data_IF_037032458861
#
_entry.id   IF_037032458861
#
_cell.length_a   1.000
_cell.length_b   1.000
_cell.length_c   1.000
_cell.angle_alpha   90.00
_cell.angle_beta   90.00
_cell.angle_gamma   90.00
#
_symmetry.space_group_name_H-M   'P 1'
#
loop_
_entity.id
_entity.type
_entity.pdbx_description
1 polymer ?
#
# COMPACT_ATOMS: atom_id res chain seq x y z
N UNK A 1 7.75 -21.76 31.62
CA UNK A 1 8.55 -20.90 31.45
C UNK A 1 8.50 -20.73 29.36
N UNK A 2 7.55 -20.22 28.84
CA UNK A 2 6.69 -20.00 27.68
C UNK A 2 8.33 -19.80 27.02
N UNK A 3 9.06 -20.20 25.97
CA UNK A 3 9.67 -19.46 24.55
C UNK A 3 9.09 -19.44 23.43
N UNK A 4 8.98 -17.81 23.98
CA UNK A 4 9.11 -16.91 23.18
C UNK A 4 9.14 -16.88 21.65
N UNK A 5 8.28 -17.58 21.59
CA UNK A 5 8.40 -17.99 19.25
C UNK A 5 8.61 -16.62 18.54
N UNK A 6 10.50 -17.01 17.79
CA UNK A 6 10.83 -15.86 17.39
C UNK A 6 10.15 -15.86 15.68
N UNK A 7 8.93 -15.98 15.45
CA UNK A 7 7.96 -16.03 14.46
C UNK A 7 7.19 -14.94 14.44
N UNK A 8 6.87 -14.69 12.89
CA UNK A 8 5.76 -13.88 13.05
C UNK A 8 4.07 -14.27 13.49
N UNK A 9 2.97 -14.30 13.89
CA UNK A 9 2.08 -14.49 13.97
C UNK A 9 1.42 -15.34 12.69
N UNK A 10 1.02 -16.42 12.33
CA UNK A 10 0.25 -17.41 11.52
C UNK A 10 -0.96 -16.54 10.92
N UNK A 11 -1.39 -15.41 11.26
CA UNK A 11 -2.40 -14.89 10.84
C UNK A 11 -2.76 -14.08 9.34
N UNK A 12 -3.77 -14.32 9.05
CA UNK A 12 -4.00 -13.70 7.25
C UNK A 12 -3.44 -12.49 6.80
N UNK A 13 -3.17 -11.04 8.11
CA UNK A 13 -2.32 -10.19 7.70
C UNK A 13 -1.01 -10.41 7.60
N UNK A 14 -0.69 -11.39 8.10
CA UNK A 14 0.82 -11.63 8.07
C UNK A 14 1.42 -12.03 6.14
N UNK A 15 0.21 -13.01 6.09
CA UNK A 15 0.18 -13.43 4.35
C UNK A 15 0.02 -12.34 3.84
N UNK A 16 -1.05 -11.38 3.82
CA UNK A 16 -0.82 -10.21 3.97
C UNK A 16 -0.24 -9.41 3.25
N UNK A 17 0.75 -8.96 4.28
CA UNK A 17 2.26 -8.29 4.30
C UNK A 17 2.55 -8.62 3.49
N UNK A 18 3.38 -10.10 3.88
CA UNK A 18 4.36 -10.93 3.32
C UNK A 18 4.28 -10.90 1.76
N UNK A 19 2.68 -11.06 0.91
CA UNK A 19 3.01 -11.22 -0.32
C UNK A 19 3.56 -10.00 -1.45
N UNK A 20 4.05 -9.13 -0.45
CA UNK A 20 4.74 -7.65 -0.69
C UNK A 20 6.06 -8.14 -1.14
N UNK A 21 6.69 -8.51 0.02
CA UNK A 21 8.21 -9.12 -0.72
C UNK A 21 8.01 -10.64 -1.12
N UNK A 22 9.28 -10.65 -2.09
CA UNK A 22 9.21 -11.71 -2.67
C UNK A 22 9.81 -12.71 -2.10
N UNK A 23 8.61 -13.44 -0.95
CA UNK A 23 9.18 -14.38 -0.06
C UNK A 23 8.30 -15.65 -0.59
N UNK A 24 8.77 -15.84 -2.02
CA UNK A 24 8.56 -17.35 -3.01
C UNK A 24 9.30 -18.36 -2.33
N UNK A 25 10.06 -18.17 -2.04
CA UNK A 25 10.99 -19.54 -1.34
C UNK A 25 10.53 -20.48 -0.07
N UNK A 26 9.51 -19.83 0.93
CA UNK A 26 9.01 -20.57 2.22
C UNK A 26 8.12 -21.51 2.02
N UNK A 27 8.25 -22.89 1.68
CA UNK A 27 6.95 -23.70 1.86
C UNK A 27 6.74 -24.09 3.48
N UNK A 28 6.61 -22.59 4.33
CA UNK A 28 6.02 -22.54 5.98
C UNK A 28 5.37 -21.85 5.75
N UNK A 29 4.36 -22.25 6.46
CA UNK A 29 3.26 -21.33 7.58
C UNK A 29 3.65 -19.88 8.12
N UNK A 30 4.95 -20.27 8.53
CA UNK A 30 5.48 -18.90 9.31
C UNK A 30 7.05 -18.73 9.37
N UNK A 31 7.44 -17.28 9.05
CA UNK A 31 8.73 -16.72 8.96
C UNK A 31 8.94 -16.43 10.70
N UNK A 32 10.39 -16.51 10.75
CA UNK A 32 11.29 -16.33 11.39
C UNK A 32 11.73 -15.40 11.60
N UNK A 33 11.75 -14.39 12.38
CA UNK A 33 12.93 -13.46 12.58
C UNK A 33 14.18 -13.14 12.11
N UNK A 34 14.70 -14.18 12.35
CA UNK A 34 15.80 -14.67 11.33
C UNK A 34 15.86 -14.93 10.05
N UNK A 35 14.88 -15.20 9.09
CA UNK A 35 14.92 -15.36 8.02
C UNK A 35 14.79 -13.67 7.30
N UNK A 36 13.25 -13.23 7.64
CA UNK A 36 12.98 -11.90 7.57
C UNK A 36 14.61 -10.78 7.62
N UNK A 37 15.08 -10.80 8.66
CA UNK A 37 16.60 -9.98 8.24
C UNK A 37 17.64 -10.61 7.06
N UNK A 38 17.13 -12.20 6.89
CA UNK A 38 18.46 -12.39 6.10
C UNK A 38 17.77 -11.86 4.39
N UNK A 39 16.57 -11.89 4.29
CA UNK A 39 16.21 -10.85 2.78
C UNK A 39 16.18 -9.14 3.12
N UNK A 40 16.67 -8.32 4.85
CA UNK A 40 16.55 -6.90 4.48
C UNK A 40 15.30 -6.46 5.03
N UNK A 41 14.41 -7.39 5.19
CA UNK A 41 13.28 -7.29 6.47
C UNK A 41 13.33 -7.39 8.02
N UNK A 42 12.64 -5.65 8.50
CA UNK A 42 13.07 -5.43 9.79
C UNK A 42 11.72 -6.40 10.65
N UNK A 43 11.99 -7.20 11.65
CA UNK A 43 10.67 -7.93 11.72
C UNK A 43 10.09 -7.64 12.41
N UNK A 44 10.62 -6.01 13.43
CA UNK A 44 9.91 -5.11 14.45
C UNK A 44 8.89 -4.08 13.53
N UNK A 45 9.30 -3.75 12.03
CA UNK A 45 8.65 -3.19 11.29
C UNK A 45 7.20 -3.87 10.87
N UNK A 46 7.24 -5.32 10.41
CA UNK A 46 6.36 -5.91 10.00
C UNK A 46 5.47 -5.69 11.28
N UNK A 47 5.99 -6.21 12.51
CA UNK A 47 4.82 -6.60 13.93
C UNK A 47 4.08 -5.24 13.80
N UNK A 48 4.78 -3.78 14.19
CA UNK A 48 3.60 -2.95 13.79
C UNK A 48 2.74 -2.71 12.96
N UNK A 49 3.47 -2.67 11.89
CA UNK A 49 2.29 -3.19 10.28
C UNK A 49 1.15 -3.84 10.80
N UNK A 50 1.41 -4.92 11.44
CA UNK A 50 0.47 -6.24 11.67
C UNK A 50 -0.62 -5.48 12.31
N UNK A 51 -0.19 -4.33 13.72
CA UNK A 51 -0.82 -3.89 14.20
C UNK A 51 -2.25 -3.27 13.86
N UNK A 52 -1.57 -2.29 12.44
CA UNK A 52 -2.33 -1.60 11.85
C UNK A 52 -3.69 -2.31 10.63
N UNK A 53 -2.94 -3.48 10.50
CA UNK A 53 -3.26 -4.00 9.45
C UNK A 53 -4.66 -5.45 10.32
N UNK A 54 -4.70 -5.10 11.56
CA UNK A 54 -5.56 -6.08 12.79
C UNK A 54 -6.39 -4.82 12.78
N UNK A 55 -6.02 -3.77 13.40
CA UNK A 55 -7.27 -2.48 13.73
C UNK A 55 -6.16 -1.45 13.51
N UNK A 56 -7.29 -0.76 12.01
CA UNK A 56 -6.55 0.45 12.01
C UNK A 56 -6.86 1.92 12.73
N UNK A 57 -7.92 1.54 13.68
CA UNK A 57 -8.36 2.65 14.63
C UNK A 57 -7.14 2.64 15.87
N UNK A 58 -6.32 1.52 16.07
CA UNK A 58 -5.83 2.01 16.72
C UNK A 58 -3.88 2.12 16.49
N UNK A 59 -3.83 2.85 15.30
CA UNK A 59 -3.05 3.01 14.47
C UNK A 59 -2.67 4.36 15.28
N UNK A 60 -0.93 4.65 15.41
CA UNK A 60 0.06 5.57 16.20
C UNK A 60 1.23 5.86 15.31
N UNK A 61 0.98 6.75 14.65
CA UNK A 61 1.98 7.67 13.59
C UNK A 61 3.69 7.36 14.83
N UNK A 62 3.40 7.12 16.10
CA UNK A 62 4.84 7.20 17.14
C UNK A 62 5.06 6.45 17.28
N UNK A 63 4.20 4.99 16.80
CA UNK A 63 5.01 3.75 16.77
C UNK A 63 6.15 3.58 15.79
N UNK A 64 5.95 4.07 14.64
CA UNK A 64 6.56 3.67 13.51
C UNK A 64 8.31 5.22 13.59
N UNK A 65 7.78 6.23 14.24
CA UNK A 65 9.47 7.25 14.59
C UNK A 65 10.18 6.44 15.06
N UNK A 66 10.68 5.08 15.36
CA UNK A 66 12.10 5.05 15.56
C UNK A 66 12.62 4.14 14.16
N UNK A 67 11.79 3.79 13.33
CA UNK A 67 12.18 3.36 11.95
C UNK A 67 12.58 4.51 10.83
N UNK A 68 13.65 3.94 10.44
CA UNK A 68 14.49 4.99 9.45
C UNK A 68 13.44 5.40 8.30
N UNK A 69 13.57 6.82 7.80
CA UNK A 69 12.94 6.87 6.57
C UNK A 69 13.13 5.63 4.88
N UNK A 70 14.40 5.40 4.63
CA UNK A 70 14.45 4.23 4.11
C UNK A 70 13.70 3.11 4.12
N UNK A 71 13.31 2.67 5.39
CA UNK A 71 12.71 1.19 5.73
C UNK A 71 11.07 1.55 5.72
N UNK A 72 10.45 3.04 5.52
CA UNK A 72 9.03 3.31 5.38
C UNK A 72 8.85 3.26 3.84
N UNK A 73 10.13 4.35 3.06
CA UNK A 73 10.24 3.84 1.43
C UNK A 73 10.26 2.75 1.10
N UNK A 74 10.73 1.70 1.27
CA UNK A 74 10.98 0.69 0.65
C UNK A 74 10.07 -0.35 1.32
N UNK A 75 8.91 0.04 2.31
CA UNK A 75 7.52 -1.12 2.15
C UNK A 75 6.70 -0.37 1.20
N UNK A 76 6.36 0.95 1.07
CA UNK A 76 5.60 1.79 0.21
C UNK A 76 5.97 1.44 -1.06
N UNK A 77 7.22 1.45 -1.68
CA UNK A 77 8.16 0.96 -2.44
C UNK A 77 7.38 -0.89 -3.35
N UNK A 78 7.69 -1.25 -2.07
CA UNK A 78 6.93 -2.70 -2.90
C UNK A 78 5.61 -3.10 -2.42
N UNK A 79 4.63 -2.52 -1.53
CA UNK A 79 3.31 -2.21 -2.16
C UNK A 79 3.03 -1.80 -2.90
N UNK A 80 3.28 -0.33 -3.40
CA UNK A 80 3.72 -0.05 -4.82
C UNK A 80 3.52 -1.51 -5.99
N UNK A 81 4.87 -2.44 -5.80
CA UNK A 81 4.57 -3.46 -6.77
C UNK A 81 3.91 -4.11 -6.73
N UNK A 82 3.63 -4.59 -5.49
CA UNK A 82 2.38 -5.68 -5.13
C UNK A 82 0.95 -5.66 -5.70
N UNK A 83 0.86 -3.66 -5.63
CA UNK A 83 -0.58 -3.25 -6.32
C UNK A 83 -0.43 -3.40 -7.85
N UNK A 84 0.33 -2.87 -8.53
CA UNK A 84 0.91 -2.36 -10.38
C UNK A 84 0.99 -4.39 -10.34
N UNK A 85 1.79 -5.27 -10.16
CA UNK A 85 2.10 -6.65 -10.52
C UNK A 85 1.01 -7.22 -10.17
N UNK A 86 0.54 -7.19 -8.98
CA UNK A 86 -0.66 -8.74 -8.99
C UNK A 86 -2.33 -7.86 -8.33
N UNK A 87 -2.54 -6.67 -7.41
CA UNK A 87 -3.36 -6.67 -7.01
C UNK A 87 -4.48 -6.26 -8.20
N UNK A 88 -4.01 -5.21 -8.95
CA UNK A 88 -4.59 -4.63 -9.98
C UNK A 88 -5.06 -5.84 -11.39
N UNK A 89 -3.86 -6.65 -11.45
CA UNK A 89 -4.23 -7.61 -12.57
C UNK A 89 -5.31 -8.60 -12.18
N UNK A 90 -5.83 -9.15 -10.85
CA UNK A 90 -6.97 -10.03 -10.06
C UNK A 90 -7.71 -9.27 -10.20
N UNK A 91 -7.62 -8.56 -9.99
CA UNK A 91 -8.86 -7.65 -10.35
C UNK A 91 -9.53 -7.09 -11.55
N UNK A 92 -8.58 -7.23 -11.86
CA UNK A 92 -8.99 -7.09 -13.94
C UNK A 92 -9.22 -8.13 -14.59
N UNK A 93 -8.79 -8.88 -13.71
CA UNK A 93 -9.40 -10.64 -14.18
C UNK A 93 -10.56 -10.91 -14.08
N UNK A 94 -10.78 -10.42 -12.55
CA UNK A 94 -12.07 -11.17 -12.08
C UNK A 94 -12.96 -10.15 -12.49
N UNK A 95 -13.34 -8.64 -12.74
CA UNK A 95 -14.08 -8.15 -13.87
C UNK A 95 -14.30 -8.71 -15.22
N UNK A 96 -13.23 -8.84 -15.87
CA UNK A 96 -13.35 -9.62 -17.43
C UNK A 96 -14.08 -11.29 -17.07
N UNK A 97 -14.03 -11.88 -15.69
CA UNK A 97 -14.99 -12.79 -16.20
C UNK A 97 -15.97 -12.96 -15.37
N UNK A 98 -16.54 -11.78 -14.90
CA UNK A 98 -17.89 -11.79 -14.71
C UNK A 98 -18.39 -10.58 -15.67
N UNK A 99 -17.52 -10.05 -16.67
CA UNK A 99 -18.52 -9.40 -17.98
C UNK A 99 -18.88 -10.27 -18.55
N UNK A 100 -18.15 -11.60 -18.86
CA UNK A 100 -18.89 -12.67 -19.35
C UNK A 100 -20.12 -13.12 -18.93
N UNK A 101 -20.49 -13.40 -17.68
CA UNK A 101 -21.11 -13.59 -16.66
C UNK A 101 -23.17 -12.82 -16.77
N UNK A 102 -22.87 -11.84 -17.24
CA UNK A 102 -24.08 -10.95 -17.29
C UNK A 102 -24.69 -10.44 -18.84
N UNK A 103 -25.65 -10.21 -19.06
CA UNK A 103 -25.86 -9.84 -20.44
C UNK A 103 -25.39 -8.85 -20.63
N UNK A 104 -25.03 -8.31 -21.84
CA UNK A 104 -23.92 -7.62 -22.47
C UNK A 104 -25.03 -5.93 -22.53
N UNK A 105 -25.74 -5.75 -21.84
CA UNK A 105 -27.05 -4.65 -22.03
C UNK A 105 -27.00 -4.44 -20.18
N UNK A 106 -26.30 -4.86 -19.38
CA UNK A 106 -26.39 -5.15 -17.41
C UNK A 106 -25.75 -3.79 -17.49
N UNK A 107 -26.10 -2.83 -16.82
CA UNK A 107 -25.40 -1.22 -16.95
C UNK A 107 -23.94 -1.64 -15.64
N UNK A 108 -23.88 -2.77 -14.79
CA UNK A 108 -23.11 -2.96 -13.68
C UNK A 108 -21.52 -2.73 -14.79
N UNK A 109 -21.94 -3.47 -16.06
CA UNK A 109 -20.70 -3.84 -17.05
C UNK A 109 -20.16 -2.97 -17.21
N UNK A 110 -20.81 -1.23 -18.04
CA UNK A 110 -20.49 -0.32 -17.99
C UNK A 110 -19.93 0.09 -16.95
N UNK A 111 -20.52 0.17 -15.56
CA UNK A 111 -19.77 0.83 -14.79
C UNK A 111 -18.54 0.52 -14.38
N UNK A 112 -18.12 -0.76 -13.94
CA UNK A 112 -17.18 -1.84 -13.39
C UNK A 112 -15.92 -1.32 -14.96
N UNK A 113 -16.19 -1.19 -15.93
CA UNK A 113 -15.42 -1.14 -17.16
C UNK A 113 -14.88 0.57 -17.03
N UNK A 114 -15.64 1.45 -17.01
CA UNK A 114 -15.14 2.76 -16.95
C UNK A 114 -14.33 3.30 -15.40
N UNK A 115 -14.86 2.45 -14.75
CA UNK A 115 -14.54 3.45 -13.68
C UNK A 115 -12.59 2.32 -13.15
N UNK A 116 -13.03 1.27 -13.83
CA UNK A 116 -11.80 -0.19 -13.15
C UNK A 116 -10.48 0.99 -13.86
N UNK A 117 -10.42 1.34 -15.30
CA UNK A 117 -10.36 2.08 -16.05
C UNK A 117 -9.70 3.08 -16.08
N UNK A 118 -10.26 4.05 -15.48
CA UNK A 118 -9.99 5.29 -14.39
C UNK A 118 -9.34 5.23 -13.47
N UNK A 119 -9.64 4.33 -12.62
CA UNK A 119 -9.07 4.45 -11.01
C UNK A 119 -7.41 3.44 -10.98
N UNK A 120 -7.64 3.00 -12.41
CA UNK A 120 -6.30 2.38 -13.11
C UNK A 120 -5.71 3.28 -13.18
N UNK A 121 -5.68 3.89 -13.87
CA UNK A 121 -4.97 4.78 -14.60
C UNK A 121 -4.36 6.71 -13.57
N UNK A 122 -5.74 6.58 -12.46
CA UNK A 122 -5.04 7.87 -11.37
C UNK A 122 -4.09 6.70 -10.57
N UNK A 123 -4.16 5.74 -9.84
CA UNK A 123 -3.49 5.00 -8.87
C UNK A 123 -2.17 4.64 -9.55
N UNK A 124 -2.00 4.35 -10.84
CA UNK A 124 -0.37 4.31 -11.46
C UNK A 124 -0.07 5.48 -11.66
N UNK A 125 -0.71 6.38 -11.72
CA UNK A 125 -0.02 7.64 -12.03
C UNK A 125 0.25 8.58 -11.08
N UNK A 126 -0.41 8.04 -9.65
CA UNK A 126 -0.02 8.42 -8.28
C UNK A 126 1.36 8.24 -8.00
N UNK A 127 1.37 6.59 -8.05
CA UNK A 127 2.40 5.62 -7.87
C UNK A 127 3.67 5.91 -9.03
N UNK A 128 3.37 6.34 -10.32
CA UNK A 128 4.76 6.67 -11.14
C UNK A 128 5.08 8.14 -10.39
N UNK A 129 4.63 9.02 -9.49
CA UNK A 129 5.04 10.53 -9.23
C UNK A 129 5.99 10.25 -8.07
N UNK A 130 5.21 9.40 -7.34
CA UNK A 130 6.07 9.10 -6.03
C UNK A 130 7.98 8.36 -6.31
N UNK A 131 7.27 6.88 -7.32
CA UNK A 131 8.78 6.32 -7.13
C UNK A 131 9.59 7.14 -8.04
N UNK A 132 9.26 7.79 -9.09
CA UNK A 132 10.08 9.09 -9.59
C UNK A 132 10.78 9.83 -8.71
N UNK A 133 9.81 10.78 -8.52
CA UNK A 133 9.98 12.27 -7.71
C UNK A 133 10.50 11.88 -6.16
N UNK A 134 9.20 11.79 -5.64
CA UNK A 134 9.07 11.77 -4.49
C UNK A 134 10.05 10.72 -3.26
N UNK A 135 9.95 10.04 -3.47
CA UNK A 135 10.88 8.64 -2.63
C UNK A 135 12.42 9.17 -2.86
N UNK A 136 12.93 9.20 -4.39
CA UNK A 136 14.24 9.48 -4.47
C UNK A 136 14.46 10.47 -3.69
N UNK A 137 13.41 11.52 -3.57
CA UNK A 137 14.08 12.84 -2.63
C UNK A 137 14.32 12.49 -1.21
N UNK A 138 13.03 11.81 -0.85
CA UNK A 138 13.09 11.63 0.76
C UNK A 138 14.34 10.84 1.09
N UNK A 139 14.86 9.77 0.01
CA UNK A 139 16.35 9.30 0.39
C UNK A 139 17.31 9.71 0.58
N UNK A 140 17.64 11.22 -0.54
CA UNK A 140 18.76 12.00 -0.44
C UNK A 140 18.29 13.11 0.82
N UNK A 141 17.15 13.50 0.82
CA UNK A 141 16.86 13.82 2.38
C UNK A 141 17.65 13.20 3.88
N UNK A 142 17.42 11.86 3.22
CA UNK A 142 17.93 10.96 4.23
C UNK A 142 19.22 10.71 4.60
N UNK A 143 19.86 10.91 3.33
CA UNK A 143 21.44 10.33 3.32
C UNK A 143 22.19 11.64 3.87
N UNK A 144 21.64 13.08 3.55
CA UNK A 144 22.07 13.86 3.89
C UNK A 144 22.43 14.39 5.08
N UNK A 145 20.86 13.83 5.90
CA UNK A 145 20.98 14.16 7.38
C UNK A 145 22.02 12.85 7.76
N UNK A 146 22.21 11.96 7.28
CA UNK A 146 23.25 10.76 7.54
C UNK A 146 24.88 11.12 8.04
N UNK A 147 25.12 12.33 6.69
CA UNK A 147 26.48 12.58 6.69
C UNK A 147 26.36 14.10 6.95
N UNK A 148 25.46 14.92 7.82
CA UNK A 148 25.38 16.16 8.49
C UNK A 148 25.26 17.22 6.88
N UNK A 149 24.99 16.79 6.05
CA UNK A 149 25.48 18.02 5.13
C UNK A 149 23.91 18.54 4.78
N UNK A 150 24.14 19.88 4.10
CA UNK A 150 22.77 20.48 3.76
C UNK A 150 22.83 20.38 2.32
N UNK A 151 21.23 20.34 2.22
CA UNK A 151 20.58 20.11 0.74
C UNK A 151 20.67 21.45 0.12
N UNK A 152 20.84 21.50 -1.22
CA UNK A 152 20.63 23.37 -1.83
C UNK A 152 19.36 23.68 -1.77
N UNK A 153 18.83 25.19 -2.02
CA UNK A 153 17.50 25.11 -2.20
C UNK A 153 17.04 25.22 -3.22
N UNK A 154 17.76 24.80 -4.33
CA UNK A 154 17.68 24.26 -5.66
C UNK A 154 16.56 23.06 -6.22
N UNK A 155 16.46 22.24 -5.28
CA UNK A 155 15.35 20.94 -5.29
C UNK A 155 14.44 21.37 -6.23
N UNK A 156 14.21 20.48 -7.16
CA UNK A 156 12.73 21.00 -8.14
C UNK A 156 11.31 20.44 -7.41
N UNK A 157 11.40 19.84 -6.13
CA UNK A 157 10.34 19.15 -5.47
C UNK A 157 10.32 19.44 -3.76
N UNK A 158 8.88 20.14 -3.41
CA UNK A 158 9.42 20.34 -2.34
C UNK A 158 8.48 19.36 -1.41
N UNK A 159 8.43 18.88 -0.42
CA UNK A 159 8.29 18.00 0.16
C UNK A 159 6.21 18.37 0.71
N UNK A 160 6.27 19.90 1.38
CA UNK A 160 5.25 20.70 1.41
C UNK A 160 4.60 21.20 -0.25
N UNK A 161 4.40 21.29 -1.34
CA UNK A 161 4.17 21.47 -2.39
C UNK A 161 3.16 19.94 -2.83
N UNK A 162 4.18 18.67 -2.92
CA UNK A 162 3.68 17.68 -3.00
C UNK A 162 2.30 17.18 -1.81
N UNK A 163 2.56 17.35 -0.25
CA UNK A 163 1.44 17.30 -0.11
C UNK A 163 -0.11 18.25 -0.36
N UNK A 164 0.30 19.51 -0.63
CA UNK A 164 -1.02 20.35 -1.05
C UNK A 164 -1.55 19.78 -2.27
N UNK A 165 -0.83 18.87 -3.05
CA UNK A 165 -0.99 18.34 -4.13
C UNK A 165 -1.47 16.81 -4.53
N UNK A 166 -1.29 16.06 -3.15
CA UNK A 166 -1.51 14.92 -3.07
C UNK A 166 -3.00 14.64 -2.79
N UNK A 167 -3.77 13.58 -3.44
CA UNK A 167 -4.93 13.58 -3.67
C UNK A 167 -5.60 12.13 -2.99
N UNK A 168 -6.38 11.65 -2.43
CA UNK A 168 -6.79 10.40 -1.65
C UNK A 168 -7.42 9.77 -2.82
N UNK A 169 -6.34 8.16 -3.25
CA UNK A 169 -7.26 7.35 -4.48
C UNK A 169 -7.84 6.44 -3.45
N UNK A 170 -7.74 6.48 -2.29
CA UNK A 170 -8.60 4.89 -1.20
C UNK A 170 -10.19 5.43 -1.60
N UNK A 171 -10.59 6.49 -1.39
CA UNK A 171 -11.88 6.69 -1.21
C UNK A 171 -13.03 6.53 -2.34
N UNK A 172 -12.00 6.74 -3.43
CA UNK A 172 -12.73 6.52 -4.99
C UNK A 172 -12.86 4.74 -4.70
N UNK A 173 -12.39 3.92 -4.83
CA UNK A 173 -12.46 2.60 -4.04
C UNK A 173 -13.89 1.73 -3.34
N UNK A 174 -13.77 2.46 -2.43
CA UNK A 174 -14.75 2.41 -1.35
C UNK A 174 -15.99 2.56 -1.86
N UNK A 175 -16.14 3.35 -2.66
CA UNK A 175 -17.74 4.18 -3.19
C UNK A 175 -18.12 2.88 -4.51
N UNK A 176 -16.70 2.71 -5.45
CA UNK A 176 -17.25 1.76 -6.43
C UNK A 176 -17.58 0.46 -5.36
N UNK A 177 -17.05 -0.12 -4.47
CA UNK A 177 -17.65 -1.17 -4.35
C UNK A 177 -18.82 -1.25 -3.40
N UNK A 178 -19.45 -0.13 -3.01
CA UNK A 178 -20.58 0.33 -2.36
C UNK A 178 -21.59 0.38 -3.71
N UNK A 179 -21.19 0.96 -4.69
CA UNK A 179 -21.81 1.01 -6.13
C UNK A 179 -22.43 -0.44 -6.89
N UNK A 180 -21.28 -1.28 -6.80
CA UNK A 180 -21.15 -2.85 -7.23
C UNK A 180 -22.14 -3.33 -6.34
N UNK A 181 -22.36 -3.04 -5.07
CA UNK A 181 -23.17 -4.05 -4.31
C UNK A 181 -24.60 -3.97 -4.57
N UNK A 182 -25.12 -2.63 -4.71
CA UNK A 182 -26.45 -2.35 -5.43
C UNK A 182 -27.08 -3.37 -6.55
N UNK A 183 -26.37 -3.66 -7.48
CA UNK A 183 -26.78 -5.07 -8.36
C UNK A 183 -26.51 -6.02 -7.50
N UNK A 184 -27.69 -7.14 -8.57
CA UNK A 184 -28.12 -8.39 -8.00
C UNK A 184 -26.25 -8.83 -8.92
N UNK A 185 -26.00 -10.45 -7.81
CA UNK A 185 -25.16 -10.99 -8.69
C UNK A 185 -25.66 -11.50 -9.36
N UNK A 186 -25.19 -11.87 -10.65
CA UNK A 186 -25.46 -12.70 -11.93
C UNK A 186 -26.26 -14.50 -11.46
N UNK A 187 -27.08 -14.60 -12.42
CA UNK A 187 -27.91 -15.46 -12.23
C UNK A 187 -27.06 -16.78 -12.54
N UNK A 188 -27.04 -17.70 -11.45
CA UNK A 188 -25.36 -19.25 -11.91
C UNK A 188 -24.44 -18.69 -11.43
N UNK A 189 -23.91 -17.41 -10.96
CA UNK A 189 -22.01 -17.20 -11.06
C UNK A 189 -22.09 -16.06 -9.69
N UNK A 190 -22.76 -16.62 -9.05
CA UNK A 190 -22.44 -15.86 -7.74
C UNK A 190 -21.24 -16.02 -6.95
N UNK A 191 -20.74 -16.50 -7.30
CA UNK A 191 -18.64 -17.21 -7.09
C UNK A 191 -18.12 -15.84 -7.32
N UNK A 192 -18.09 -15.48 -8.62
CA UNK A 192 -17.21 -14.63 -9.38
C UNK A 192 -17.76 -13.19 -8.69
N UNK A 193 -18.81 -13.21 -8.33
CA UNK A 193 -19.45 -11.30 -7.61
C UNK A 193 -18.50 -11.39 -6.71
N UNK A 194 -18.69 -12.68 -5.31
CA UNK A 194 -18.16 -12.48 -4.35
C UNK A 194 -16.78 -12.19 -4.25
N UNK A 195 -15.90 -13.13 -5.61
CA UNK A 195 -14.66 -12.98 -5.32
C UNK A 195 -14.21 -11.90 -5.73
N UNK A 196 -15.00 -10.73 -6.64
CA UNK A 196 -14.59 -9.39 -6.46
C UNK A 196 -14.29 -8.42 -5.94
N UNK A 197 -15.80 -8.28 -4.91
CA UNK A 197 -16.35 -7.97 -3.93
C UNK A 197 -15.05 -8.27 -2.87
N UNK A 198 -14.66 -9.41 -2.25
CA UNK A 198 -13.39 -9.35 -1.39
C UNK A 198 -12.34 -9.52 -1.89
N UNK A 199 -11.96 -9.39 -2.98
CA UNK A 199 -10.75 -8.57 -3.54
C UNK A 199 -10.61 -7.38 -3.45
N UNK A 200 -11.94 -6.12 -4.08
CA UNK A 200 -11.41 -4.81 -3.70
C UNK A 200 -11.83 -4.48 -2.10
N UNK A 201 -12.69 -4.90 -1.31
CA UNK A 201 -12.53 -5.25 -0.04
C UNK A 201 -11.01 -5.12 0.84
N UNK A 202 -10.15 -6.24 0.15
CA UNK A 202 -8.67 -6.33 1.10
C UNK A 202 -8.13 -5.57 0.29
N UNK A 203 -8.54 -4.67 -1.08
CA UNK A 203 -7.31 -4.34 -1.37
C UNK A 203 -7.81 -2.57 -1.29
N UNK A 204 -8.62 -2.28 -1.09
CA UNK A 204 -9.42 -1.16 0.18
C UNK A 204 -8.65 -1.17 1.28
N UNK A 205 -9.00 -2.05 2.26
CA UNK A 205 -7.95 -1.80 3.20
C UNK A 205 -6.23 -1.90 3.32
N UNK A 206 -5.67 -2.26 2.72
CA UNK A 206 -4.55 -2.20 2.15
C UNK A 206 -4.14 -0.83 1.59
N UNK A 207 -4.85 -0.43 0.77
CA UNK A 207 -4.61 1.13 0.39
C UNK A 207 -4.72 2.03 1.36
N UNK A 208 -5.83 2.06 2.39
CA UNK A 208 -6.22 2.51 3.66
C UNK A 208 -4.56 2.46 4.28
N UNK A 209 -4.09 1.52 4.81
CA UNK A 209 -2.98 1.14 5.65
C UNK A 209 -1.58 2.11 4.91
N UNK A 210 -1.74 1.89 3.50
CA UNK A 210 -0.66 2.65 2.64
C UNK A 210 -0.76 4.45 3.39
N UNK A 211 -1.70 4.70 2.75
CA UNK A 211 -2.20 6.19 3.11
C UNK A 211 -1.77 6.34 4.38
N UNK A 212 -1.94 5.69 5.51
CA UNK A 212 -1.53 6.28 7.05
C UNK A 212 -0.17 6.47 6.87
N UNK A 213 0.72 4.94 6.42
CA UNK A 213 2.33 4.82 6.47
C UNK A 213 2.68 6.22 5.47
N UNK A 214 1.98 6.59 4.41
CA UNK A 214 2.26 8.16 3.51
C UNK A 214 2.11 9.07 4.20
N UNK A 215 0.50 9.37 4.72
CA UNK A 215 0.26 10.28 5.03
C UNK A 215 0.65 10.73 6.70
N UNK A 216 0.68 9.74 7.30
CA UNK A 216 0.54 10.12 9.01
C UNK A 216 2.01 9.88 9.32
N UNK A 217 2.43 9.04 8.37
CA UNK A 217 4.13 8.76 8.76
C UNK A 217 5.05 9.14 7.60
N UNK A 218 5.68 8.88 6.65
CA UNK A 218 6.46 9.35 5.96
C UNK A 218 6.41 10.82 5.74
N UNK A 219 5.30 11.44 5.13
CA UNK A 219 5.52 12.91 4.57
C UNK A 219 5.73 13.63 5.73
N UNK A 220 5.12 13.77 6.82
CA UNK A 220 5.60 14.84 8.02
C UNK A 220 6.38 14.57 8.22
N UNK A 221 7.32 13.49 8.44
CA UNK A 221 8.92 13.30 8.93
C UNK A 221 9.70 13.78 7.72
N UNK A 222 9.38 13.51 7.05
CA UNK A 222 10.48 13.96 5.95
C UNK A 222 10.13 15.67 5.24
N UNK A 223 8.90 15.88 5.75
CA UNK A 223 8.93 17.90 5.90
C UNK A 223 9.85 18.18 6.84
N UNK A 224 9.43 17.59 8.22
CA UNK A 224 10.47 18.07 9.28
C UNK A 224 11.71 18.23 8.70
N UNK A 225 12.50 16.81 7.88
CA UNK A 225 13.80 16.71 7.93
C UNK A 225 14.20 17.69 6.84
N UNK A 226 13.43 18.05 5.37
CA UNK A 226 13.43 18.90 4.66
C UNK A 226 13.64 20.21 5.12
N UNK A 227 13.03 20.58 6.37
CA UNK A 227 13.10 22.37 7.08
C UNK A 227 14.30 22.43 7.78
N UNK A 228 14.90 20.94 8.15
CA UNK A 228 16.36 21.08 8.86
C UNK A 228 17.25 21.53 7.98
N UNK A 229 17.38 20.69 6.90
CA UNK A 229 18.56 20.52 5.79
C UNK A 229 18.53 21.54 5.15
N UNK A 230 17.29 22.63 4.86
CA UNK A 230 17.23 23.96 4.29
C UNK A 230 17.86 25.18 5.81
N UNK A 231 17.28 24.86 6.90
CA UNK A 231 16.85 26.32 7.14
C UNK A 231 18.13 26.31 8.57
N UNK A 232 19.39 26.06 7.37
CA UNK A 232 20.68 26.54 8.79
C UNK A 232 21.79 27.10 7.63
#
# INVERSE_FOLDING_TARGET
>A
MSKQTNTLPPIEETSQILQRYDVSQAHTMAYTYEELRNIGIQPEFILALLGVFEDQNSFSAVEFNHFPLPVIVDYLHKTHEYYINKKLLEIEQSIHLLVDAYPSTHPLLLLLHNFYVDYKSHLRKHIEMEERNLFPYILQLAEAADRNEKIGTATAISIQQFINEHHDTEKDLEEVRKTILHYSPPTGNQTLYRILLSQLQVFEKDLAVHALMEDDVLLPRALELEKQLLDA
#
